data_IF_005633931076
#
_entry.id   IF_005633931076
#
_cell.length_a   1.000
_cell.length_b   1.000
_cell.length_c   1.000
_cell.angle_alpha   90.00
_cell.angle_beta   90.00
_cell.angle_gamma   90.00
#
_symmetry.space_group_name_H-M   'P 1'
#
loop_
_entity.id
_entity.type
_entity.pdbx_description
1 polymer ?
#
# COMPACT_ATOMS: atom_id res chain seq x y z
N UNK A 1 -7.85 -9.28 6.74
CA UNK A 1 -9.42 -10.00 6.94
C UNK A 1 -10.31 -10.30 5.86
N UNK A 2 -10.45 -9.00 4.85
CA UNK A 2 -11.39 -9.72 3.84
C UNK A 2 -10.23 -10.20 2.80
N UNK A 3 -9.14 -9.95 2.59
CA UNK A 3 -8.64 -10.46 1.77
C UNK A 3 -7.45 -11.47 1.97
N UNK A 4 -7.19 -12.78 2.35
CA UNK A 4 -6.28 -13.49 2.95
C UNK A 4 -5.16 -13.69 2.40
N UNK A 5 -4.37 -13.06 0.88
CA UNK A 5 -3.32 -13.11 0.60
C UNK A 5 -2.71 -11.66 0.97
N UNK A 6 -3.08 -10.71 1.94
CA UNK A 6 -2.59 -10.02 2.45
C UNK A 6 -2.13 -9.93 3.55
N UNK A 7 -0.77 -9.16 4.03
CA UNK A 7 -0.48 -9.06 5.30
C UNK A 7 -1.19 -8.74 6.33
N UNK A 8 -0.53 -9.52 7.68
CA UNK A 8 -2.00 -9.08 8.78
C UNK A 8 -1.94 -7.69 9.17
N UNK A 9 -3.08 -6.92 9.73
CA UNK A 9 -2.84 -5.37 10.10
C UNK A 9 -2.35 -5.84 11.65
N UNK A 10 -1.26 -5.39 11.93
CA UNK A 10 -0.92 -4.87 13.23
C UNK A 10 -1.57 -3.97 14.26
N UNK A 11 -1.80 -2.81 13.48
CA UNK A 11 -2.69 -1.50 14.32
C UNK A 11 -2.82 -0.73 13.27
N UNK A 12 -4.12 -0.24 13.26
CA UNK A 12 -4.23 1.37 12.57
C UNK A 12 -4.62 2.42 13.79
N UNK A 13 -4.17 3.04 13.11
CA UNK A 13 -4.60 4.49 14.04
C UNK A 13 -4.73 5.90 13.50
N UNK A 14 -5.86 6.67 13.84
CA UNK A 14 -6.52 7.89 12.71
C UNK A 14 -5.55 9.19 13.68
N UNK A 15 -4.78 9.12 14.56
CA UNK A 15 -3.65 10.03 15.40
C UNK A 15 -2.49 10.55 14.08
N UNK A 16 -2.97 11.71 13.92
CA UNK A 16 -1.77 12.19 12.80
C UNK A 16 -0.66 12.09 12.79
N UNK A 17 0.52 11.87 11.99
CA UNK A 17 2.09 11.70 12.04
C UNK A 17 2.49 11.91 10.26
N UNK A 18 3.34 13.07 10.40
CA UNK A 18 4.54 13.46 9.29
C UNK A 18 3.59 13.77 8.32
N UNK A 19 2.57 14.60 8.34
CA UNK A 19 1.46 14.70 7.22
C UNK A 19 0.71 13.17 6.62
N UNK A 20 0.44 12.42 7.18
CA UNK A 20 -0.77 11.34 7.17
C UNK A 20 -1.64 11.60 7.88
N UNK A 21 -2.63 11.54 7.95
CA UNK A 21 -3.90 12.14 9.00
C UNK A 21 -3.95 10.96 9.99
N UNK A 22 -3.70 9.54 9.38
CA UNK A 22 -3.81 8.05 9.90
C UNK A 22 -3.25 7.12 8.77
N UNK A 23 -2.99 6.02 9.76
CA UNK A 23 -2.19 4.56 8.81
C UNK A 23 -2.44 3.53 9.15
N UNK A 24 -2.37 2.51 8.60
CA UNK A 24 -2.91 0.95 9.05
C UNK A 24 -1.29 0.77 8.68
N UNK A 25 -0.88 0.06 9.60
CA UNK A 25 0.53 -0.95 9.57
C UNK A 25 0.41 -2.41 9.79
N UNK A 26 0.86 -3.21 8.55
CA UNK A 26 0.79 -4.47 8.53
C UNK A 26 2.32 -4.91 8.46
N UNK A 27 1.85 -6.23 8.94
CA UNK A 27 3.73 -6.81 9.54
C UNK A 27 3.09 -8.37 8.68
N UNK A 28 4.50 -8.54 7.97
CA UNK A 28 4.37 -9.34 7.16
C UNK A 28 4.65 -11.05 8.31
N UNK A 29 4.05 -11.99 8.18
CA UNK A 29 3.88 -13.18 9.06
C UNK A 29 5.65 -13.87 8.83
N UNK A 30 6.01 -13.84 7.51
CA UNK A 30 7.25 -14.33 6.95
C UNK A 30 8.32 -13.16 5.91
N UNK A 31 9.28 -13.23 5.73
CA UNK A 31 9.98 -12.53 4.67
C UNK A 31 9.37 -13.67 3.52
N UNK A 32 8.50 -12.51 2.88
CA UNK A 32 7.81 -12.84 0.96
C UNK A 32 9.60 -12.53 -0.03
N UNK A 33 9.87 -13.88 -0.44
CA UNK A 33 11.30 -13.43 -1.32
C UNK A 33 10.30 -13.28 -2.97
N UNK A 34 9.19 -13.49 -3.18
CA UNK A 34 8.59 -14.11 -4.53
C UNK A 34 6.69 -13.47 -3.82
N UNK A 35 6.38 -12.56 -5.13
CA UNK A 35 5.24 -12.54 -5.07
C UNK A 35 3.94 -13.00 -6.34
N UNK A 36 3.14 -13.87 -6.04
CA UNK A 36 2.06 -14.31 -6.24
C UNK A 36 1.64 -13.56 -7.25
N UNK A 37 0.60 -13.81 -8.81
CA UNK A 37 -0.57 -13.41 -9.41
C UNK A 37 -1.34 -12.65 -8.81
N UNK A 38 -1.83 -13.60 -7.72
CA UNK A 38 -3.49 -13.59 -6.80
C UNK A 38 -3.11 -12.40 -5.73
N UNK A 39 -1.73 -12.85 -4.88
CA UNK A 39 -0.97 -11.31 -3.74
C UNK A 39 -1.35 -10.20 -4.42
N UNK A 40 -0.36 -9.89 -5.81
CA UNK A 40 -0.33 -8.75 -6.14
C UNK A 40 -1.60 -8.11 -6.95
N UNK A 41 -2.81 -8.93 -6.73
CA UNK A 41 -3.86 -8.43 -7.22
C UNK A 41 -4.61 -8.28 -6.28
N UNK A 42 -4.50 -8.72 -5.00
CA UNK A 42 -5.11 -8.47 -4.03
C UNK A 42 -4.86 -7.50 -3.09
N UNK A 43 -3.09 -7.04 -3.27
CA UNK A 43 -2.48 -5.98 -2.87
C UNK A 43 -2.78 -4.69 -3.47
N UNK A 44 -3.62 -4.84 -4.62
CA UNK A 44 -3.70 -3.96 -5.46
C UNK A 44 -5.43 -3.50 -5.52
N UNK A 45 -6.18 -4.34 -5.26
CA UNK A 45 -7.49 -4.24 -4.11
C UNK A 45 -7.40 -3.74 -3.01
N UNK A 46 -6.57 -4.16 -1.65
CA UNK A 46 -6.20 -3.75 -0.85
C UNK A 46 -5.39 -1.24 -0.91
N UNK A 47 -4.71 -1.73 -1.76
CA UNK A 47 -4.30 -0.16 -2.04
C UNK A 47 -5.50 0.90 -2.36
N UNK A 48 -6.67 0.37 -3.57
CA UNK A 48 -7.92 1.01 -4.05
C UNK A 48 -8.79 1.27 -2.99
N UNK A 49 -8.63 0.63 -2.12
CA UNK A 49 -9.65 0.25 -1.22
C UNK A 49 -10.03 1.79 -0.41
N UNK A 50 -9.26 3.05 0.19
CA UNK A 50 -9.31 4.27 0.63
C UNK A 50 -10.14 5.18 -0.66
N UNK A 51 -9.57 5.15 -1.65
CA UNK A 51 -10.75 5.75 -2.85
C UNK A 51 -11.86 5.13 -2.70
N UNK A 52 -12.19 3.78 -2.97
CA UNK A 52 -13.50 3.00 -2.95
C UNK A 52 -14.24 3.32 -1.56
N UNK A 53 -14.18 3.72 -0.46
CA UNK A 53 -14.45 3.97 0.61
C UNK A 53 -14.86 5.74 0.67
N UNK A 54 -14.22 6.30 0.07
CA UNK A 54 -14.44 7.67 -0.10
C UNK A 54 -15.54 8.16 -1.17
N UNK A 55 -15.88 7.33 -2.37
CA UNK A 55 -17.12 7.20 -2.86
C UNK A 55 -18.08 7.05 -2.86
N UNK A 56 -17.62 5.71 -1.58
CA UNK A 56 -19.12 5.14 -1.27
C UNK A 56 -19.87 5.98 0.13
N UNK A 57 -18.77 6.69 0.70
CA UNK A 57 -19.54 7.62 1.87
C UNK A 57 -19.69 9.10 1.24
N UNK A 58 -18.97 9.55 0.28
CA UNK A 58 -18.87 11.02 -0.29
C UNK A 58 -19.26 11.43 -1.14
N UNK A 59 -20.06 10.42 -2.34
CA UNK A 59 -19.82 10.34 -3.81
C UNK A 59 -18.78 10.89 -4.64
N UNK A 60 -18.92 10.75 -6.01
CA UNK A 60 -17.78 11.16 -6.92
C UNK A 60 -17.73 12.53 -6.20
N UNK A 61 -18.46 13.48 -6.17
CA UNK A 61 -18.12 14.56 -6.18
C UNK A 61 -17.42 15.09 -4.74
N UNK A 62 -17.63 14.33 -3.91
CA UNK A 62 -17.15 14.37 -2.76
C UNK A 62 -15.79 13.66 -2.65
N UNK A 63 -14.96 13.28 -3.86
CA UNK A 63 -13.64 12.22 -4.07
C UNK A 63 -12.34 13.40 -3.47
N UNK A 64 -11.25 12.95 -2.58
CA UNK A 64 -10.40 14.24 -2.28
C UNK A 64 -9.17 13.56 -2.96
N UNK A 65 -7.61 14.55 -3.01
CA UNK A 65 -6.36 13.98 -2.78
C UNK A 65 -5.58 12.85 -2.54
N UNK A 66 -6.37 12.37 -1.31
CA UNK A 66 -6.20 11.95 -0.25
C UNK A 66 -5.63 10.45 -0.95
N UNK A 67 -6.21 9.49 -1.38
CA UNK A 67 -6.10 8.51 -2.23
C UNK A 67 -4.69 8.69 -3.30
N UNK A 68 -4.37 9.87 -3.88
CA UNK A 68 -3.32 9.76 -4.46
C UNK A 68 -1.56 9.34 -4.80
N UNK A 69 -1.46 8.70 -3.45
CA UNK A 69 -0.43 8.04 -2.85
C UNK A 69 -0.63 6.58 -2.70
N UNK A 70 -1.72 6.11 -2.90
CA UNK A 70 -2.45 4.79 -3.63
C UNK A 70 -2.42 4.28 -4.66
N UNK A 71 -3.21 5.31 -5.23
CA UNK A 71 -3.24 4.80 -6.72
C UNK A 71 -2.19 5.10 -7.62
N UNK A 72 -0.80 5.70 -7.05
CA UNK A 72 0.70 5.69 -7.76
C UNK A 72 0.77 4.38 -7.33
N UNK A 73 1.00 3.72 -6.22
CA UNK A 73 1.23 2.31 -5.39
C UNK A 73 0.59 1.68 -6.36
N UNK A 74 -0.95 1.42 -6.58
CA UNK A 74 -1.31 0.28 -7.44
C UNK A 74 -1.08 0.51 -8.28
N UNK A 75 -0.40 1.67 -9.26
CA UNK A 75 -0.33 1.58 -10.80
C UNK A 75 1.39 1.83 -10.92
N UNK A 76 2.17 1.69 -10.16
CA UNK A 76 3.66 0.66 -10.05
C UNK A 76 3.15 -0.48 -10.14
N UNK A 77 2.72 -0.77 -9.24
CA UNK A 77 2.70 -2.78 -9.10
C UNK A 77 2.26 -3.24 -10.56
N UNK A 78 1.01 -2.31 -11.07
CA UNK A 78 0.46 -2.77 -12.27
C UNK A 78 1.01 -3.26 -13.44
N UNK A 79 1.87 -1.88 -13.43
CA UNK A 79 3.08 -1.74 -14.46
C UNK A 79 4.10 -3.17 -14.03
N UNK A 80 4.39 -3.48 -12.88
CA UNK A 80 5.68 -4.22 -12.44
C UNK A 80 4.84 -5.81 -12.82
N UNK A 81 3.74 -6.31 -12.96
CA UNK A 81 2.97 -7.42 -13.05
C UNK A 81 2.61 -7.58 -14.72
N UNK A 82 2.61 -6.11 -14.96
CA UNK A 82 2.41 -6.72 -16.80
C UNK A 82 4.07 -6.60 -17.31
N UNK A 83 4.82 -5.54 -17.24
CA UNK A 83 5.93 -5.44 -17.92
C UNK A 83 7.15 -5.71 -17.30
N UNK A 84 7.46 -6.55 -16.49
CA UNK A 84 8.42 -6.78 -15.71
C UNK A 84 8.04 -8.64 -15.45
N UNK A 85 7.11 -8.73 -14.59
CA UNK A 85 6.83 -10.64 -14.48
C UNK A 85 6.25 -11.14 -15.21
N UNK A 86 6.00 -10.77 -16.24
CA UNK A 86 5.19 -11.93 -16.91
C UNK A 86 3.78 -12.25 -16.89
N UNK A 87 3.08 -11.22 -15.98
CA UNK A 87 1.49 -11.71 -15.40
C UNK A 87 0.40 -11.50 -16.55
N UNK A 88 0.78 -10.95 -16.99
CA UNK A 88 -0.38 -10.42 -18.51
C UNK A 88 -0.35 -11.53 -19.57
N UNK A 89 -1.58 -12.54 -19.81
CA UNK A 89 -2.00 -13.05 -20.57
C UNK A 89 -1.99 -12.34 -22.20
N UNK A 90 -2.25 -10.73 -22.17
CA UNK A 90 -2.40 -10.62 -23.96
C UNK A 90 -0.83 -9.76 -23.98
N UNK A 91 -0.45 -9.01 -23.14
CA UNK A 91 0.94 -8.93 -23.31
C UNK A 91 2.53 -9.87 -23.69
N UNK A 92 2.34 -10.73 -22.42
CA UNK A 92 2.62 -11.90 -22.45
C UNK A 92 4.25 -11.57 -21.64
N UNK A 93 4.95 -13.29 -21.75
CA UNK A 93 6.45 -13.06 -20.98
C UNK A 93 7.56 -12.54 -21.25
N UNK A 94 7.38 -10.95 -21.73
CA UNK A 94 8.32 -10.32 -22.07
C UNK A 94 8.69 -9.02 -21.50
N UNK A 95 10.12 -8.49 -21.09
CA UNK A 95 10.06 -7.89 -20.15
C UNK A 95 10.62 -6.34 -20.96
N UNK A 96 9.71 -5.37 -20.41
CA UNK A 96 9.13 -4.39 -21.23
C UNK A 96 10.27 -2.80 -20.34
N UNK A 97 10.36 -3.25 -19.57
CA UNK A 97 10.64 -2.22 -18.58
C UNK A 97 11.50 -1.28 -19.27
N UNK A 98 12.79 -1.49 -19.50
CA UNK A 98 13.90 -0.90 -20.32
C UNK A 98 13.46 -0.03 -21.13
N UNK A 99 12.22 -0.48 -22.26
CA UNK A 99 11.70 0.55 -23.03
C UNK A 99 10.95 1.84 -22.49
N UNK A 100 10.72 1.45 -21.38
CA UNK A 100 9.78 2.52 -20.69
C UNK A 100 10.99 3.74 -20.23
N UNK A 101 12.01 3.08 -19.47
CA UNK A 101 13.18 3.96 -18.82
C UNK A 101 13.85 4.82 -19.69
N UNK A 102 13.66 4.19 -21.06
CA UNK A 102 14.16 5.41 -21.93
C UNK A 102 14.36 7.06 -22.46
N UNK A 103 14.14 7.76 -21.19
CA UNK A 103 13.84 9.23 -21.00
C UNK A 103 15.57 9.81 -20.88
N UNK A 104 16.53 8.97 -20.60
CA UNK A 104 17.48 9.04 -20.45
C UNK A 104 18.60 9.01 -21.48
N UNK A 105 17.66 9.63 -22.75
CA UNK A 105 18.71 9.90 -23.65
C UNK A 105 20.03 8.81 -24.29
N UNK A 106 19.77 7.89 -24.29
CA UNK A 106 20.39 6.76 -24.60
C UNK A 106 19.85 6.19 -26.28
N UNK A 107 20.02 5.89 -27.03
CA UNK A 107 19.29 5.56 -28.31
C UNK A 107 19.29 4.44 -28.67
N UNK A 108 19.96 3.61 -27.62
CA UNK A 108 20.06 2.12 -27.80
C UNK A 108 19.01 1.07 -27.41
N UNK A 109 17.81 2.31 -26.65
CA UNK A 109 16.77 1.01 -25.25
C UNK A 109 15.92 0.08 -27.05
N UNK A 110 15.29 -1.18 -26.50
CA UNK A 110 14.22 -1.36 -27.50
C UNK A 110 13.46 -0.63 -27.72
N UNK A 111 12.75 -0.45 -28.86
CA UNK A 111 11.57 0.04 -29.15
C UNK A 111 10.21 -0.26 -29.26
N UNK A 112 9.80 -0.31 -28.35
CA UNK A 112 8.29 -1.20 -28.49
C UNK A 112 7.32 -0.23 -29.28
N UNK A 113 6.63 -1.04 -30.16
CA UNK A 113 5.61 -0.59 -30.95
C UNK A 113 4.77 -0.29 -30.21
N UNK A 114 3.63 1.07 -31.41
CA UNK A 114 2.77 1.75 -30.27
C UNK A 114 1.63 0.75 -29.97
N UNK A 115 1.41 0.06 -30.46
CA UNK A 115 0.33 -1.23 -30.57
C UNK A 115 0.61 -2.04 -29.36
N UNK A 116 2.12 -2.15 -29.29
CA UNK A 116 2.17 -3.65 -27.86
C UNK A 116 2.18 -2.00 -26.46
N UNK A 117 2.48 -0.69 -26.71
CA UNK A 117 2.48 -0.16 -25.81
C UNK A 117 1.00 0.36 -25.20
N UNK A 118 -0.39 0.61 -26.24
CA UNK A 118 -1.64 0.57 -26.42
C UNK A 118 -1.71 -0.45 -25.17
N UNK A 119 -1.94 -1.97 -25.55
CA UNK A 119 -2.09 -3.03 -24.68
C UNK A 119 -1.35 -3.27 -23.65
N UNK A 120 -0.13 -2.79 -23.54
CA UNK A 120 0.22 -2.22 -21.63
C UNK A 120 -0.37 -1.47 -21.05
N UNK A 121 -0.89 -0.49 -21.43
CA UNK A 121 -1.92 0.45 -20.82
C UNK A 121 -3.21 -0.07 -20.77
N UNK A 122 -3.66 -0.60 -21.27
CA UNK A 122 -4.80 -1.06 -21.40
C UNK A 122 -5.07 -2.30 -20.19
N UNK A 123 -3.87 -3.41 -20.29
CA UNK A 123 -3.76 -4.16 -18.80
C UNK A 123 -3.54 -3.84 -17.84
N UNK A 124 -2.80 -2.65 -17.75
CA UNK A 124 -2.88 -2.05 -16.62
C UNK A 124 -3.56 -1.41 -15.62
N UNK A 125 -4.62 -0.55 -16.74
CA UNK A 125 -5.94 0.10 -16.44
C UNK A 125 -6.79 -0.92 -15.97
N UNK A 126 -6.77 -2.27 -16.70
CA UNK A 126 -7.96 -2.91 -16.26
C UNK A 126 -7.14 -3.81 -14.77
N UNK A 127 -6.16 -3.80 -14.33
CA UNK A 127 -5.58 -4.33 -13.18
C UNK A 127 -6.13 -3.24 -11.98
N UNK A 128 -6.21 -2.36 -12.36
CA UNK A 128 -6.58 -0.93 -11.03
C UNK A 128 -7.91 -1.13 -11.56
N UNK A 129 -8.12 -1.19 -12.33
CA UNK A 129 -10.23 -1.51 -12.71
C UNK A 129 -10.50 -2.50 -11.42
N UNK A 130 -10.31 -3.52 -11.97
CA UNK A 130 -10.77 -5.07 -11.32
C UNK A 130 -10.50 -4.59 -9.98
N UNK A 131 -9.20 -4.53 -9.41
CA UNK A 131 -8.95 -4.37 -8.03
C UNK A 131 -9.82 -3.28 -7.04
N UNK A 132 -9.91 -1.90 -7.63
CA UNK A 132 -11.29 -0.96 -7.57
C UNK A 132 -12.65 -1.26 -7.30
N UNK A 133 -13.01 -2.49 -8.28
CA UNK A 133 -14.29 -2.86 -8.06
C UNK A 133 -14.61 -4.25 -7.22
N UNK A 134 -13.62 -4.59 -6.98
CA UNK A 134 -13.27 -5.80 -5.94
C UNK A 134 -12.94 -5.46 -4.72
N UNK A 135 -12.82 -4.30 -4.13
CA UNK A 135 -12.49 -3.36 -2.86
C UNK A 135 -13.71 -2.63 -2.93
N UNK A 136 -14.64 -2.20 -3.82
CA UNK A 136 -15.79 -1.68 -4.10
C UNK A 136 -17.14 -2.63 -3.32
N UNK A 137 -16.59 -3.61 -4.08
CA UNK A 137 -18.04 -5.12 -3.23
C UNK A 137 -17.52 -5.68 -2.31
N UNK A 138 -16.10 -5.56 -1.76
CA UNK A 138 -16.32 -6.07 -0.47
C UNK A 138 -16.57 -4.89 0.62
N UNK A 139 -16.30 -3.53 0.23
CA UNK A 139 -16.63 -2.46 1.29
C UNK A 139 -18.17 -2.53 1.46
N UNK A 140 -18.87 -2.44 0.05
CA UNK A 140 -20.72 -3.04 0.20
C UNK A 140 -21.06 -3.87 1.10
N UNK A 141 -20.26 -5.15 0.85
CA UNK A 141 -20.81 -6.53 1.06
C UNK A 141 -20.14 -6.46 3.17
N UNK A 142 -19.78 -5.50 3.21
CA UNK A 142 -19.20 -5.74 4.56
C UNK A 142 -19.75 -4.17 5.31
N UNK A 143 -20.59 -3.38 4.70
CA UNK A 143 -21.19 -2.23 5.13
C UNK A 143 -21.20 -2.23 6.97
N UNK A 144 -21.51 -2.64 7.71
CA UNK A 144 -21.77 -2.66 8.88
C UNK A 144 -20.53 -2.64 9.97
N UNK A 145 -19.80 -4.22 9.14
CA UNK A 145 -18.53 -3.70 9.56
C UNK A 145 -17.03 -3.20 9.39
N UNK A 146 -17.37 -2.20 8.20
CA UNK A 146 -16.78 -0.99 7.88
C UNK A 146 -17.31 -0.01 8.46
N UNK A 147 -18.29 0.28 9.20
CA UNK A 147 -18.95 1.35 10.61
C UNK A 147 -18.58 1.11 11.53
N UNK A 148 -18.50 0.02 12.25
CA UNK A 148 -18.41 0.03 13.20
C UNK A 148 -16.67 -0.07 13.24
N UNK A 149 -15.94 -0.26 12.27
CA UNK A 149 -14.53 0.02 12.65
C UNK A 149 -13.87 1.70 12.69
N UNK A 150 -14.76 2.37 11.54
CA UNK A 150 -15.03 3.59 11.64
C UNK A 150 -15.38 4.70 13.00
N UNK A 151 -16.12 4.03 13.65
CA UNK A 151 -16.64 4.45 14.72
C UNK A 151 -15.58 4.47 15.81
N UNK A 152 -15.27 2.65 16.05
CA UNK A 152 -13.84 2.16 16.96
C UNK A 152 -13.03 3.10 16.63
N UNK A 153 -12.52 3.46 15.77
CA UNK A 153 -11.39 4.18 15.46
C UNK A 153 -11.29 5.54 15.82
N UNK A 154 -12.61 6.64 15.76
CA UNK A 154 -13.09 8.00 16.50
C UNK A 154 -13.00 7.40 17.80
N UNK A 155 -13.43 6.64 18.18
CA UNK A 155 -14.08 6.41 19.98
C UNK A 155 -12.06 6.15 20.48
N UNK A 156 -11.67 5.13 19.76
CA UNK A 156 -10.35 4.88 20.79
C UNK A 156 -9.00 5.30 19.65
N UNK A 157 -9.15 5.71 18.95
CA UNK A 157 -8.17 6.75 17.68
C UNK A 157 -7.13 5.67 17.58
N UNK A 158 -6.85 4.62 17.92
CA UNK A 158 -5.49 3.43 18.18
C UNK A 158 -6.61 2.37 18.17
N UNK A 159 -6.48 1.30 17.03
CA UNK A 159 -6.58 -0.23 17.73
C UNK A 159 -5.51 -0.76 17.16
N UNK A 160 -5.47 -2.00 17.87
CA UNK A 160 -4.39 -3.35 17.00
C UNK A 160 -5.46 -4.43 16.37
N UNK A 161 -4.40 -4.95 15.92
CA UNK A 161 -4.93 -6.03 14.75
C UNK A 161 -6.51 -6.69 15.85
N UNK A 162 -6.00 -7.26 17.20
CA UNK A 162 -7.00 -8.19 17.77
C UNK A 162 -8.20 -7.45 18.02
N UNK A 163 -8.01 -6.07 18.17
CA UNK A 163 -8.98 -5.17 18.92
C UNK A 163 -10.22 -5.00 17.51
N UNK A 164 -9.32 -4.70 16.30
CA UNK A 164 -9.62 -4.78 14.84
C UNK A 164 -10.95 -5.81 14.62
N UNK A 165 -10.29 -6.61 15.37
CA UNK A 165 -11.06 -8.12 14.91
C UNK A 165 -12.40 -8.54 16.12
N UNK A 166 -12.18 -7.93 17.01
CA UNK A 166 -13.24 -7.87 18.42
C UNK A 166 -14.27 -6.23 17.47
N UNK A 167 -13.83 -5.44 17.50
CA UNK A 167 -14.66 -3.85 17.06
C UNK A 167 -15.99 -4.79 15.66
N UNK A 168 -15.09 -4.99 14.89
CA UNK A 168 -15.96 -5.83 13.44
C UNK A 168 -16.79 -6.65 13.38
N UNK A 169 -16.47 -7.60 14.47
CA UNK A 169 -17.37 -8.85 14.85
C UNK A 169 -18.76 -8.16 16.16
N UNK A 170 -18.50 -6.80 16.25
CA UNK A 170 -19.58 -6.05 17.19
C UNK A 170 -19.12 -6.69 18.92
N UNK A 171 -18.04 -7.04 19.41
CA UNK A 171 -17.57 -6.96 20.87
C UNK A 171 -16.84 -5.72 21.34
N UNK A 172 -17.61 -5.95 22.62
CA UNK A 172 -16.98 -4.53 23.56
C UNK A 172 -15.53 -4.94 23.73
N UNK A 173 -14.36 -3.83 23.30
CA UNK A 173 -13.35 -3.82 23.96
C UNK A 173 -13.17 -4.00 25.52
N UNK A 174 -13.33 -4.87 26.01
CA UNK A 174 -13.18 -4.67 27.58
C UNK A 174 -12.15 -4.11 28.04
N UNK A 175 -12.70 -3.24 29.09
CA UNK A 175 -11.54 -2.33 29.46
C UNK A 175 -11.39 -3.00 30.90
N UNK A 176 -9.93 -3.70 30.34
CA UNK A 176 -9.18 -4.17 31.90
C UNK A 176 -7.98 -4.13 31.47
N UNK A 177 -7.26 -3.53 30.94
CA UNK A 177 -5.38 -3.18 30.71
C UNK A 177 -5.33 -1.79 30.82
N UNK A 178 -4.73 -1.26 31.99
CA UNK A 178 -4.33 0.25 31.60
C UNK A 178 -2.78 0.26 31.58
N UNK A 179 -2.59 -0.86 30.13
CA UNK A 179 -1.16 -0.88 29.75
C UNK A 179 -0.87 0.15 28.84
N UNK A 180 -0.29 1.21 28.82
CA UNK A 180 -0.45 2.43 27.62
C UNK A 180 0.44 1.38 26.43
N UNK A 181 0.18 1.67 25.04
CA UNK A 181 0.98 0.95 24.70
C UNK A 181 2.35 0.60 24.24
N UNK A 182 2.91 -0.31 24.57
CA UNK A 182 4.36 -0.63 25.05
C UNK A 182 5.16 0.42 23.87
N UNK A 183 6.29 1.28 24.72
CA UNK A 183 6.87 2.23 23.79
C UNK A 183 7.57 1.51 22.62
N UNK A 184 7.54 2.20 21.36
CA UNK A 184 8.52 1.41 20.31
C UNK A 184 9.70 1.23 20.78
N UNK A 185 10.31 -0.16 20.92
CA UNK A 185 11.40 -0.48 21.30
C UNK A 185 12.47 0.42 20.62
N UNK A 186 13.28 2.00 21.25
CA UNK A 186 14.20 2.49 21.11
C UNK A 186 15.25 1.99 20.16
N UNK A 187 15.20 2.02 18.85
CA UNK A 187 15.86 1.50 17.90
C UNK A 187 17.42 1.96 18.35
N UNK A 188 18.88 1.25 18.67
CA UNK A 188 19.83 1.76 19.66
C UNK A 188 20.21 2.72 18.05
N UNK A 189 20.15 4.06 18.97
CA UNK A 189 21.25 4.92 18.27
C UNK A 189 22.47 4.56 17.89
N UNK A 190 22.28 4.30 16.18
CA UNK A 190 23.39 4.48 15.08
C UNK A 190 24.59 5.38 15.87
N UNK A 191 25.99 4.16 15.91
CA UNK A 191 27.37 5.20 16.28
C UNK A 191 27.69 6.13 15.70
N UNK A 192 27.42 7.72 15.64
CA UNK A 192 28.00 8.85 14.79
C UNK A 192 29.21 8.40 14.44
N UNK A 193 29.63 8.37 13.41
CA UNK A 193 31.40 8.26 13.22
C UNK A 193 31.36 9.37 13.22
N UNK A 194 32.75 9.60 14.12
CA UNK A 194 33.74 10.88 14.23
C UNK A 194 34.03 11.61 13.11
N UNK A 195 33.98 13.05 12.51
CA UNK A 195 34.60 13.33 11.35
C UNK A 195 35.68 13.29 11.25
N UNK A 196 36.24 12.88 10.17
CA UNK A 196 37.54 11.86 9.93
C UNK A 196 38.73 13.53 9.94
N UNK A 197 39.88 13.22 11.05
CA UNK A 197 40.54 14.64 11.61
C UNK A 197 41.21 15.20 10.21
N UNK A 198 40.90 15.80 10.52
CA UNK A 198 41.79 17.14 9.34
C UNK A 198 42.88 16.68 9.82
N UNK A 199 43.52 16.15 8.48
CA UNK A 199 45.32 15.46 8.30
C UNK A 199 46.24 17.25 8.36
N UNK A 200 47.41 16.92 9.76
CA UNK A 200 48.04 18.27 10.00
C UNK A 200 48.36 19.09 8.62
N UNK A 201 48.16 19.99 8.36
CA UNK A 201 49.12 20.99 7.48
C UNK A 201 50.80 21.15 7.65
N UNK A 202 51.75 21.13 7.02
CA UNK A 202 52.61 21.18 7.14
C UNK A 202 53.33 22.42 6.45
N UNK A 203 54.03 23.16 8.39
CA UNK A 203 54.75 24.46 7.89
C UNK A 203 55.94 24.40 7.76
N UNK A 204 55.76 25.34 6.37
CA UNK A 204 57.69 25.93 6.01
C UNK A 204 58.16 25.96 6.93
#
# INVERSE_FOLDING_TARGET
MSLPKCDPVYKATIIPRGGALGMVVSLPEMDRLNYHKDEAKQKITMTMAGKAAEIIKYGEEGVSNGPAGDIQQASALARAMVMRWGMSDKVGAVDYAEAHEGYSGNTGGFSVSAKTKEMIEEEVRELIEEGYQEARRILIEKEEQFERLAKGLLEYETLTGEEIGKVIRGEALGGDDDTPPSAIPSVPAIPRVPPAGQAPVPTA
#
